data_IF_700671600871
#
_entry.id   IF_700671600871
#
_cell.length_a   1.000
_cell.length_b   1.000
_cell.length_c   1.000
_cell.angle_alpha   90.00
_cell.angle_beta   90.00
_cell.angle_gamma   90.00
#
_symmetry.space_group_name_H-M   'P 1'
#
loop_
_entity.id
_entity.type
_entity.pdbx_description
1 polymer ?
#
# COMPACT_ATOMS: atom_id res chain seq x y z
N UNK A 1 -4.94 -11.91 -7.44
CA UNK A 1 -5.61 -11.63 -8.76
C UNK A 1 -6.75 -10.66 -8.51
N UNK A 2 -7.70 -10.10 -9.41
CA UNK A 2 -8.64 -9.35 -8.90
C UNK A 2 -9.62 -10.03 -7.63
N UNK A 3 -10.00 -11.18 -8.26
CA UNK A 3 -11.43 -11.49 -7.64
C UNK A 3 -10.15 -12.42 -5.92
N UNK A 4 -8.80 -12.21 -5.88
CA UNK A 4 -8.81 -12.27 -4.54
C UNK A 4 -8.37 -10.92 -3.49
N UNK A 5 -8.53 -9.66 -4.11
CA UNK A 5 -8.75 -8.43 -3.61
C UNK A 5 -10.44 -8.30 -3.58
N UNK A 6 -11.18 -8.28 -4.33
CA UNK A 6 -12.64 -8.17 -4.42
C UNK A 6 -13.40 -9.18 -3.25
N UNK A 7 -12.44 -10.21 -3.09
CA UNK A 7 -12.98 -11.48 -1.75
C UNK A 7 -13.05 -10.91 -0.44
N UNK A 8 -12.04 -9.49 -0.16
CA UNK A 8 -12.15 -9.42 1.25
C UNK A 8 -12.81 -8.02 1.14
N UNK A 9 -13.13 -7.07 -0.24
CA UNK A 9 -14.02 -5.68 0.18
C UNK A 9 -15.71 -6.12 0.31
N UNK A 10 -16.13 -5.03 1.58
CA UNK A 10 -17.28 -5.08 2.17
C UNK A 10 -17.53 -3.97 2.34
N UNK A 11 -17.86 -3.28 1.26
CA UNK A 11 -18.31 -1.96 1.23
C UNK A 11 -19.41 -1.11 1.91
N UNK A 12 -20.48 -2.31 2.17
CA UNK A 12 -21.74 -2.08 2.98
C UNK A 12 -21.73 -2.19 4.05
N UNK A 13 -20.83 -2.86 5.33
CA UNK A 13 -20.34 -3.53 6.54
C UNK A 13 -21.40 -4.73 6.31
N UNK A 14 -21.40 -5.44 5.59
CA UNK A 14 -22.38 -6.80 5.86
C UNK A 14 -22.15 -7.36 6.70
N UNK A 15 -21.42 -7.59 7.56
CA UNK A 15 -20.95 -8.50 9.09
C UNK A 15 -20.97 -7.58 9.85
N UNK A 16 -20.98 -6.16 9.95
CA UNK A 16 -21.22 -5.22 11.15
C UNK A 16 -20.38 -5.15 11.79
N UNK A 17 -18.91 -5.65 11.27
CA UNK A 17 -17.72 -5.49 12.16
C UNK A 17 -17.10 -3.87 12.04
N UNK A 18 -17.38 -3.04 11.47
CA UNK A 18 -17.16 -1.60 11.20
C UNK A 18 -16.53 -1.35 10.34
N UNK A 19 -15.99 -2.46 9.24
CA UNK A 19 -14.82 -2.04 8.39
C UNK A 19 -15.48 -2.28 6.89
N UNK A 20 -15.34 -1.54 6.21
CA UNK A 20 -15.88 -0.90 5.22
C UNK A 20 -14.96 -0.97 3.62
N UNK A 21 -14.02 -1.80 3.64
CA UNK A 21 -12.80 -2.00 2.82
C UNK A 21 -13.41 -2.04 1.61
N UNK A 22 -13.11 -1.20 0.61
CA UNK A 22 -13.44 -1.17 -1.02
C UNK A 22 -12.39 -1.14 -1.97
N UNK A 23 -12.62 -1.22 -3.43
CA UNK A 23 -11.18 -1.25 -4.37
C UNK A 23 -11.54 0.41 -5.24
N UNK A 24 -10.51 0.88 -5.00
CA UNK A 24 -10.32 2.11 -6.09
C UNK A 24 -10.60 1.53 -7.58
N UNK A 25 -10.88 2.29 -8.54
CA UNK A 25 -11.28 1.95 -9.97
C UNK A 25 -10.57 3.51 -10.30
N UNK A 26 -9.68 3.16 -11.51
CA UNK A 26 -8.86 4.33 -11.80
C UNK A 26 -8.89 3.60 -13.04
N UNK A 27 -8.19 4.68 -13.85
CA UNK A 27 -8.25 4.74 -15.51
C UNK A 27 -6.85 3.55 -15.65
N UNK A 28 -6.55 3.11 -16.63
CA UNK A 28 -5.76 2.44 -17.27
C UNK A 28 -5.33 2.69 -18.57
N UNK A 29 -4.36 3.38 -18.95
CA UNK A 29 -4.32 4.55 -19.73
C UNK A 29 -3.59 3.41 -21.43
N UNK A 30 -3.10 3.00 -20.94
CA UNK A 30 -3.24 1.69 -22.00
C UNK A 30 -4.08 0.68 -22.60
N UNK A 31 -5.28 0.44 -21.72
CA UNK A 31 -6.17 -0.63 -21.91
C UNK A 31 -7.47 0.58 -22.55
N UNK A 32 -7.35 2.30 -22.21
CA UNK A 32 -7.98 2.35 -22.52
C UNK A 32 -9.76 2.36 -21.39
N UNK A 33 -9.42 2.28 -20.40
CA UNK A 33 -10.58 1.52 -19.81
C UNK A 33 -10.86 1.89 -18.15
N UNK A 34 -11.74 1.69 -17.29
CA UNK A 34 -11.54 1.70 -15.85
C UNK A 34 -10.79 -0.11 -15.62
N UNK A 35 -9.98 0.15 -14.72
CA UNK A 35 -9.61 -0.95 -13.89
C UNK A 35 -8.91 -1.13 -11.97
N UNK A 36 -9.19 -1.98 -11.59
CA UNK A 36 -8.81 -2.18 -10.19
C UNK A 36 -7.63 -1.05 -10.15
N UNK A 37 -7.60 -0.31 -9.00
CA UNK A 37 -6.04 0.06 -8.70
C UNK A 37 -5.51 -0.54 -7.22
N UNK A 38 -4.40 -0.62 -7.62
CA UNK A 38 -3.16 -1.48 -6.85
C UNK A 38 -2.44 -0.72 -6.04
N UNK A 39 -1.40 0.25 -6.82
CA UNK A 39 0.11 1.02 -6.28
C UNK A 39 -0.46 2.39 -5.69
N UNK A 40 0.31 2.79 -5.36
CA UNK A 40 0.22 4.09 -4.68
C UNK A 40 -0.25 4.58 -3.32
N UNK A 41 -0.85 5.70 -2.66
CA UNK A 41 -1.00 5.48 -1.32
C UNK A 41 -2.86 5.21 -1.05
N UNK A 42 -3.41 5.51 -2.27
CA UNK A 42 -5.00 5.68 -3.01
C UNK A 42 -5.26 4.36 -3.51
N UNK A 43 -4.47 3.50 -4.00
CA UNK A 43 -4.16 2.28 -4.98
C UNK A 43 -4.75 3.63 -6.00
N UNK A 44 -3.92 4.56 -6.37
CA UNK A 44 -4.22 5.53 -7.75
C UNK A 44 -3.78 5.19 -9.33
N UNK A 45 -3.10 4.19 -9.28
CA UNK A 45 -2.41 2.82 -10.13
C UNK A 45 -2.60 1.78 -10.26
N UNK A 46 -3.19 1.12 -12.01
CA UNK A 46 -3.44 0.22 -11.64
C UNK A 46 -2.29 -0.97 -12.08
N UNK A 47 -1.17 -0.81 -13.01
CA UNK A 47 -0.33 -1.19 -13.05
C UNK A 47 1.13 -1.04 -12.88
N UNK A 48 2.16 -1.31 -12.47
CA UNK A 48 3.56 -1.36 -12.49
C UNK A 48 4.44 0.24 -13.60
N UNK A 49 3.75 -0.49 -14.61
CA UNK A 49 4.13 0.21 -15.54
C UNK A 49 3.75 1.80 -15.80
N UNK A 50 1.97 1.81 -15.45
CA UNK A 50 1.38 3.21 -15.15
C UNK A 50 2.18 4.44 -13.94
N UNK A 51 2.66 3.04 -12.65
CA UNK A 51 3.07 3.83 -11.85
C UNK A 51 4.26 4.92 -12.13
N UNK A 52 5.31 3.25 -12.59
CA UNK A 52 6.41 3.80 -12.73
C UNK A 52 6.32 5.10 -13.90
N UNK A 53 5.68 5.21 -14.84
CA UNK A 53 5.63 6.44 -15.90
C UNK A 53 5.02 7.55 -15.48
N UNK A 54 3.95 7.34 -14.81
CA UNK A 54 3.64 8.55 -13.43
C UNK A 54 4.55 8.86 -12.90
N UNK A 55 5.43 8.11 -12.27
CA UNK A 55 6.69 8.80 -11.69
C UNK A 55 7.48 9.74 -12.15
N UNK A 56 7.98 8.75 -13.26
CA UNK A 56 8.96 9.53 -14.30
C UNK A 56 8.37 11.05 -14.37
N UNK A 57 6.72 11.31 -15.21
CA UNK A 57 6.76 12.55 -15.13
C UNK A 57 6.02 13.60 -13.97
N UNK A 58 5.31 12.85 -12.90
CA UNK A 58 4.92 13.81 -11.84
C UNK A 58 6.12 14.31 -10.80
N UNK A 59 6.95 13.35 -10.70
CA UNK A 59 8.05 13.12 -9.78
C UNK A 59 9.29 14.14 -10.35
N UNK A 60 9.87 13.34 -11.76
CA UNK A 60 10.99 13.71 -12.20
C UNK A 60 11.06 14.94 -13.20
N UNK A 61 10.18 14.99 -13.60
CA UNK A 61 9.80 16.04 -14.73
C UNK A 61 9.75 14.83 -16.53
N UNK A 62 9.96 14.19 -16.26
CA UNK A 62 10.57 13.00 -17.42
C UNK A 62 9.28 12.81 -18.03
N UNK A 63 9.28 12.90 -19.64
CA UNK A 63 8.12 12.00 -20.59
C UNK A 63 8.31 10.56 -20.86
N UNK A 64 7.30 10.01 -20.88
CA UNK A 64 7.30 9.17 -21.45
C UNK A 64 5.90 9.03 -22.45
N UNK A 65 6.23 7.75 -23.81
CA UNK A 65 5.25 7.93 -24.50
C UNK A 65 3.52 7.33 -23.81
N UNK A 66 3.66 6.56 -22.88
CA UNK A 66 2.27 6.90 -22.11
C UNK A 66 1.97 8.25 -21.30
N UNK A 67 3.00 9.03 -21.03
CA UNK A 67 2.51 10.76 -20.52
C UNK A 67 3.21 11.63 -21.09
N UNK A 68 2.95 11.74 -22.51
CA UNK A 68 3.79 12.74 -23.35
C UNK A 68 3.48 14.06 -23.14
N UNK A 69 2.49 14.42 -22.39
CA UNK A 69 2.90 15.97 -21.60
C UNK A 69 3.46 15.95 -20.38
N UNK A 70 4.68 17.51 -20.42
CA UNK A 70 5.08 17.54 -18.64
C UNK A 70 3.55 17.75 -18.16
N UNK A 71 4.02 17.70 -16.79
CA UNK A 71 3.28 18.39 -15.43
C UNK A 71 3.03 20.24 -15.52
N UNK A 72 4.26 20.88 -16.24
CA UNK A 72 3.98 21.71 -16.30
C UNK A 72 3.04 22.35 -17.04
N UNK A 73 2.33 21.57 -18.21
CA UNK A 73 1.98 22.04 -20.02
C UNK A 73 0.73 22.76 -19.92
N UNK A 74 1.36 23.92 -20.38
CA UNK A 74 0.41 25.14 -20.75
C UNK A 74 0.85 26.04 -19.60
N UNK A 75 1.25 26.11 -19.17
CA UNK A 75 2.34 26.88 -17.66
C UNK A 75 3.44 28.09 -18.37
N UNK A 76 3.72 29.06 -18.10
CA UNK A 76 4.99 29.79 -18.49
C UNK A 76 6.26 29.16 -18.51
N UNK A 77 6.21 28.35 -17.21
CA UNK A 77 7.55 27.99 -16.89
C UNK A 77 8.07 26.59 -17.56
N UNK A 78 7.03 26.03 -18.62
CA UNK A 78 7.43 24.74 -19.34
C UNK A 78 8.86 25.30 -20.50
N UNK A 79 9.71 24.42 -21.04
CA UNK A 79 10.21 24.58 -21.81
C UNK A 79 9.35 24.40 -23.28
N UNK A 80 10.23 24.92 -24.38
CA UNK A 80 9.46 24.81 -25.75
C UNK A 80 10.61 23.49 -26.18
N UNK A 81 11.37 22.73 -26.01
CA UNK A 81 11.91 21.88 -26.41
C UNK A 81 11.13 20.39 -27.31
N UNK A 82 12.10 20.02 -28.39
CA UNK A 82 10.70 18.99 -28.86
C UNK A 82 11.74 17.95 -29.03
N UNK A 83 11.59 17.02 -27.68
CA UNK A 83 12.26 15.77 -27.10
C UNK A 83 11.63 14.85 -26.43
N UNK A 84 10.42 15.00 -26.65
CA UNK A 84 9.82 14.56 -26.11
C UNK A 84 9.02 13.48 -26.96
N UNK A 85 9.17 11.92 -26.45
CA UNK A 85 9.23 11.33 -24.95
C UNK A 85 10.75 11.17 -24.59
N UNK A 86 11.17 11.58 -23.48
CA UNK A 86 12.57 11.70 -22.96
C UNK A 86 12.73 10.37 -22.50
N UNK A 87 11.75 9.53 -21.66
CA UNK A 87 12.27 8.24 -21.40
C UNK A 87 11.72 6.79 -22.32
N UNK A 88 12.86 5.92 -23.58
CA UNK A 88 12.08 5.02 -23.66
C UNK A 88 11.23 3.78 -23.24
N UNK A 89 10.37 3.36 -24.08
CA UNK A 89 9.65 2.57 -23.52
C UNK A 89 10.83 1.37 -22.78
N UNK A 90 11.89 0.88 -23.38
CA UNK A 90 12.83 -0.04 -22.80
C UNK A 90 13.15 0.32 -21.60
N UNK A 91 13.60 1.17 -21.52
CA UNK A 91 14.08 2.07 -20.22
C UNK A 91 12.60 1.93 -19.06
N UNK A 92 11.41 2.28 -19.25
CA UNK A 92 10.51 2.32 -18.77
C UNK A 92 9.72 0.82 -18.19
N UNK A 93 9.82 0.18 -19.07
CA UNK A 93 9.33 -1.14 -19.24
C UNK A 93 10.60 -2.30 -17.84
N UNK A 94 11.95 -1.77 -18.19
CA UNK A 94 12.79 -2.20 -16.98
C UNK A 94 12.75 -2.09 -16.01
N UNK A 95 12.34 0.02 -15.73
CA UNK A 95 12.28 -0.16 -14.54
C UNK A 95 10.63 -0.44 -13.54
N UNK A 96 10.35 -1.01 -14.57
CA UNK A 96 8.77 -1.49 -14.01
C UNK A 96 9.25 -3.20 -13.61
N UNK A 97 9.80 -3.54 -14.90
CA UNK A 97 10.11 -5.36 -14.53
C UNK A 97 10.87 -5.13 -13.16
N UNK A 98 12.12 -4.47 -13.52
CA UNK A 98 12.91 -4.53 -11.94
C UNK A 98 11.97 -4.21 -10.75
N UNK A 99 11.36 -3.49 -10.14
CA UNK A 99 9.95 -3.31 -9.55
C UNK A 99 9.50 -4.80 -9.09
N UNK A 100 9.13 -5.20 -10.07
CA UNK A 100 8.38 -6.36 -9.95
C UNK A 100 8.65 -7.49 -9.76
N UNK A 101 10.33 -7.56 -9.44
CA UNK A 101 10.98 -8.98 -9.56
C UNK A 101 11.88 -8.94 -8.05
N UNK A 102 11.78 -7.89 -7.38
CA UNK A 102 12.26 -7.30 -6.09
C UNK A 102 11.68 -8.91 -5.29
N UNK A 103 12.18 -9.30 -4.40
CA UNK A 103 12.28 -10.07 -3.46
C UNK A 103 11.43 -9.41 -2.33
N UNK A 104 10.54 -9.96 -1.21
CA UNK A 104 10.05 -9.54 0.03
C UNK A 104 11.19 -10.04 0.76
N UNK A 105 11.86 -9.23 2.08
CA UNK A 105 12.53 -9.54 2.74
C UNK A 105 11.97 -10.84 3.53
N UNK A 106 12.58 -11.66 3.78
CA UNK A 106 11.68 -12.61 4.70
C UNK A 106 11.99 -12.38 6.30
N UNK A 107 10.69 -12.77 6.79
CA UNK A 107 9.90 -12.72 8.65
C UNK A 107 11.29 -13.71 9.26
N UNK A 108 12.29 -12.65 10.00
CA UNK A 108 12.33 -12.53 11.12
C UNK A 108 12.02 -13.43 12.95
N UNK A 109 12.58 -14.41 13.36
CA UNK A 109 12.48 -14.72 14.89
C UNK A 109 11.18 -15.16 15.44
N UNK A 110 10.84 -16.43 14.35
CA UNK A 110 9.43 -16.94 14.06
C UNK A 110 9.46 -17.73 15.56
N UNK A 111 10.14 -18.28 15.97
CA UNK A 111 10.46 -19.11 17.11
C UNK A 111 10.19 -18.03 18.64
N UNK A 112 10.71 -16.86 18.51
CA UNK A 112 10.47 -16.24 19.49
C UNK A 112 9.26 -15.93 20.08
N UNK A 113 8.58 -16.38 21.56
CA UNK A 113 7.84 -16.36 22.22
C UNK A 113 7.04 -15.33 22.09
N UNK A 114 7.55 -14.42 22.30
CA UNK A 114 7.18 -12.42 22.07
C UNK A 114 6.73 -12.45 20.83
N UNK A 115 7.27 -12.85 19.67
CA UNK A 115 6.77 -12.52 18.35
C UNK A 115 5.68 -13.15 18.12
N UNK A 116 5.56 -14.62 18.57
CA UNK A 116 4.52 -15.62 18.36
C UNK A 116 2.97 -15.00 19.31
N UNK A 117 3.43 -14.41 20.81
CA UNK A 117 2.29 -13.82 21.51
C UNK A 117 2.31 -12.08 20.02
N UNK A 118 2.70 -11.59 19.72
CA UNK A 118 2.28 -10.29 19.23
C UNK A 118 1.35 -10.69 18.07
N UNK A 119 1.68 -12.07 17.76
CA UNK A 119 0.87 -12.49 16.45
C UNK A 119 -0.46 -12.42 17.09
N UNK A 120 -0.96 -13.20 18.42
CA UNK A 120 -1.99 -13.66 18.80
C UNK A 120 -2.98 -11.91 19.42
N UNK A 121 -1.75 -11.10 19.57
CA UNK A 121 -2.47 -9.62 20.19
C UNK A 121 -2.80 -9.09 18.56
N UNK A 122 -2.24 -9.24 17.84
CA UNK A 122 -2.71 -8.42 16.12
C UNK A 122 -3.95 -8.89 15.69
N UNK A 123 -4.09 -10.19 15.94
CA UNK A 123 -5.38 -11.04 15.75
C UNK A 123 -6.42 -10.70 16.80
N UNK A 124 -6.21 -10.58 17.81
CA UNK A 124 -7.42 -10.08 18.96
C UNK A 124 -7.58 -8.59 19.05
N UNK A 125 -6.78 -7.59 18.76
CA UNK A 125 -7.08 -5.96 18.45
C UNK A 125 -7.76 -6.04 16.56
N UNK A 126 -8.13 -7.08 16.37
CA UNK A 126 -8.87 -7.30 15.14
C UNK A 126 -7.74 -6.41 13.65
N UNK A 127 -6.49 -6.20 13.88
CA UNK A 127 -5.73 -5.37 12.66
C UNK A 127 -5.22 -6.45 11.77
N UNK A 128 -5.85 -7.67 11.50
CA UNK A 128 -5.19 -8.62 10.64
C UNK A 128 -7.09 -8.67 9.64
N UNK A 129 -8.12 -7.56 9.90
CA UNK A 129 -9.36 -7.72 8.83
C UNK A 129 -8.95 -6.41 7.95
N UNK A 130 -8.34 -5.35 7.82
CA UNK A 130 -7.51 -5.27 6.77
C UNK A 130 -6.50 -5.21 6.08
N UNK A 131 -5.34 -6.06 7.70
CA UNK A 131 -3.97 -6.38 7.20
C UNK A 131 -4.06 -7.83 7.16
N UNK A 132 -4.92 -8.62 5.83
CA UNK A 132 -5.10 -9.56 5.75
C UNK A 132 -3.92 -10.54 5.47
N UNK A 133 -3.49 -11.04 6.31
CA UNK A 133 -2.16 -11.59 6.39
C UNK A 133 -1.78 -12.35 5.30
N UNK A 134 -2.36 -13.55 4.95
CA UNK A 134 -2.21 -14.03 3.60
C UNK A 134 -3.35 -14.02 2.18
N UNK A 135 -2.56 -13.91 0.75
CA UNK A 135 -3.05 -13.69 0.28
C UNK A 135 -2.19 -14.83 -1.07
N UNK A 136 -3.09 -15.35 -2.21
CA UNK A 136 -2.29 -16.15 -2.65
C UNK A 136 -2.33 -15.39 -4.18
N UNK A 137 -1.13 -15.39 -4.86
CA UNK A 137 -1.39 -14.93 -6.31
C UNK A 137 -1.68 -15.72 -7.37
N UNK A 138 -2.22 -14.84 -8.59
CA UNK A 138 -2.44 -15.28 -9.75
C UNK A 138 -1.86 -16.10 -10.91
N UNK A 139 -2.22 -16.49 -11.57
CA UNK A 139 -1.20 -16.62 -12.81
C UNK A 139 -0.53 -15.79 -13.57
N UNK A 140 0.46 -15.54 -13.95
CA UNK A 140 1.44 -14.38 -14.30
C UNK A 140 2.16 -15.55 -15.44
N UNK A 141 1.80 -14.99 -16.67
CA UNK A 141 2.26 -16.70 -17.86
C UNK A 141 3.42 -15.82 -18.27
N UNK A 142 4.01 -14.49 -17.94
CA UNK A 142 5.25 -13.74 -18.18
C UNK A 142 6.06 -13.87 -16.74
N UNK A 143 5.95 -14.31 -16.03
CA UNK A 143 6.17 -14.90 -14.23
C UNK A 143 6.33 -15.53 -13.89
N UNK A 144 6.08 -16.33 -14.46
CA UNK A 144 5.66 -18.01 -13.77
C UNK A 144 6.23 -18.18 -12.77
N UNK A 145 6.91 -17.69 -12.12
CA UNK A 145 7.94 -17.66 -10.65
C UNK A 145 6.59 -17.09 -9.67
N UNK A 146 6.05 -16.14 -10.01
CA UNK A 146 5.01 -15.27 -9.39
C UNK A 146 3.80 -15.82 -9.52
N UNK A 147 3.06 -17.10 -10.28
CA UNK A 147 2.24 -17.64 -10.29
C UNK A 147 2.09 -18.69 -9.10
N UNK A 148 0.73 -18.34 -8.57
CA UNK A 148 0.44 -19.59 -7.25
C UNK A 148 0.99 -19.57 -6.28
N UNK A 149 1.68 -18.34 -5.88
CA UNK A 149 2.46 -18.37 -5.06
C UNK A 149 1.20 -18.00 -3.58
N UNK A 150 1.72 -18.64 -2.52
CA UNK A 150 1.25 -18.58 -1.28
C UNK A 150 2.10 -17.43 -0.40
N UNK A 151 1.46 -16.02 -0.27
CA UNK A 151 2.46 -14.49 0.29
C UNK A 151 1.72 -14.31 1.27
N UNK A 152 2.85 -13.63 1.96
CA UNK A 152 2.25 -13.14 3.99
C UNK A 152 2.08 -11.63 3.48
N UNK A 153 1.63 -10.45 2.72
CA UNK A 153 1.81 -9.34 2.55
C UNK A 153 1.44 -8.58 3.76
N UNK A 154 0.05 -9.43 4.52
CA UNK A 154 -0.67 -8.71 5.75
C UNK A 154 -1.17 -7.23 5.21
N UNK A 155 -2.02 -7.33 3.93
CA UNK A 155 -2.85 -6.44 3.72
C UNK A 155 -3.87 -6.75 2.79
N UNK A 156 -5.13 -6.00 2.50
CA UNK A 156 -6.13 -6.69 1.60
C UNK A 156 -6.41 -5.78 0.05
N UNK A 157 -5.39 -4.99 -0.14
CA UNK A 157 -4.83 -3.80 -0.92
C UNK A 157 -6.66 -2.64 -1.36
N UNK A 158 -7.25 -3.22 -0.04
CA UNK A 158 -8.51 -2.15 -0.08
C UNK A 158 -8.07 -0.83 0.61
N UNK A 159 -9.14 -0.03 0.00
CA UNK A 159 -9.45 1.72 0.40
C UNK A 159 -9.74 1.47 1.88
N UNK A 160 -9.25 1.94 2.58
CA UNK A 160 -9.85 2.06 4.47
C UNK A 160 -10.51 3.85 5.01
N UNK A 161 -11.54 4.12 5.40
CA UNK A 161 -11.50 5.37 6.21
C UNK A 161 -10.58 5.43 7.25
N UNK A 162 -9.39 5.95 7.00
CA UNK A 162 -8.82 6.06 8.41
C UNK A 162 -8.90 7.01 9.08
N UNK A 163 -10.05 7.88 9.22
CA UNK A 163 -10.27 9.14 10.17
C UNK A 163 -9.86 10.20 9.82
N UNK A 164 -10.56 11.30 10.29
CA UNK A 164 -10.37 12.95 10.37
C UNK A 164 -8.55 13.02 10.24
N UNK A 165 -8.33 12.65 11.70
CA UNK A 165 -7.15 12.83 12.13
C UNK A 165 -5.46 12.44 10.41
N UNK A 166 -6.03 11.82 9.71
CA UNK A 166 -5.15 11.21 8.74
C UNK A 166 -5.76 11.65 7.48
N UNK A 167 -6.40 12.49 7.52
CA UNK A 167 -7.45 13.24 6.21
C UNK A 167 -6.24 14.23 5.65
N UNK A 168 -5.98 13.99 3.79
CA UNK A 168 -4.97 14.72 3.39
C UNK A 168 -6.61 15.66 2.61
N UNK A 169 -7.72 15.56 3.00
CA UNK A 169 -9.04 16.32 2.31
C UNK A 169 -8.45 16.37 0.21
N UNK A 170 -8.14 15.48 0.07
CA UNK A 170 -7.94 15.47 -1.48
C UNK A 170 -8.19 13.94 -1.93
N UNK A 171 -9.05 13.89 -2.78
CA UNK A 171 -10.26 13.03 -3.48
C UNK A 171 -9.00 12.71 -4.65
N UNK A 172 -9.12 10.92 -5.20
CA UNK A 172 -8.27 10.11 -5.94
C UNK A 172 -8.63 9.14 -6.70
N UNK A 173 -9.51 9.53 -7.52
CA UNK A 173 -10.41 8.85 -8.40
C UNK A 173 -11.84 8.15 -6.89
N UNK A 174 -11.80 6.89 -6.91
CA UNK A 174 -12.73 7.12 -5.85
C UNK A 174 -12.18 6.80 -4.57
N UNK A 175 -11.71 7.07 -4.29
CA UNK A 175 -10.86 7.25 -2.73
C UNK A 175 -11.46 8.89 -2.29
N UNK A 176 -11.73 8.84 -1.26
CA UNK A 176 -11.71 10.39 -0.62
C UNK A 176 -10.56 11.12 0.04
N UNK A 177 -10.37 11.95 0.56
CA UNK A 177 -9.47 12.72 1.33
C UNK A 177 -9.07 12.12 2.94
N UNK A 178 -9.92 11.05 3.07
CA UNK A 178 -10.10 10.08 4.46
C UNK A 178 -9.52 8.28 4.07
N UNK A 179 -9.68 8.00 3.19
CA UNK A 179 -9.51 6.69 2.59
C UNK A 179 -7.98 6.83 2.41
N UNK A 180 -7.38 5.32 2.73
CA UNK A 180 -6.13 4.92 2.67
C UNK A 180 -5.94 3.80 1.91
N UNK A 181 -5.31 3.24 0.82
CA UNK A 181 -4.98 1.33 0.80
C UNK A 181 -4.13 0.90 1.98
N UNK A 182 -4.40 0.01 2.73
CA UNK A 182 -3.90 -0.57 3.61
C UNK A 182 -2.62 -1.18 2.93
N UNK A 183 -1.44 -0.54 3.37
CA UNK A 183 -0.32 -0.58 3.09
C UNK A 183 0.56 -2.10 3.93
N UNK A 184 0.57 -3.04 2.63
CA UNK A 184 1.69 -4.25 3.13
C UNK A 184 2.55 -4.12 4.31
N UNK A 185 2.27 -4.68 5.17
CA UNK A 185 3.17 -5.15 6.68
C UNK A 185 4.41 -5.65 6.34
N UNK A 186 4.91 -6.25 5.42
CA UNK A 186 6.22 -7.43 4.59
C UNK A 186 6.97 -6.68 5.12
N UNK A 187 8.25 -6.64 5.83
CA UNK A 187 9.42 -5.74 5.72
C UNK A 187 9.60 -4.28 6.33
N UNK A 188 8.06 -4.30 7.18
CA UNK A 188 7.96 -3.13 7.76
C UNK A 188 8.94 -2.99 8.78
N UNK A 189 9.20 -4.24 9.87
CA UNK A 189 10.69 -3.92 10.66
C UNK A 189 11.76 -3.62 10.28
N UNK A 190 11.97 -3.58 9.05
CA UNK A 190 13.28 -3.17 8.18
C UNK A 190 13.54 -1.63 8.06
N UNK A 191 12.76 -1.01 8.24
CA UNK A 191 12.27 0.62 7.98
C UNK A 191 13.55 1.77 8.54
N UNK A 192 14.14 1.42 9.52
CA UNK A 192 15.32 1.74 10.04
C UNK A 192 16.65 1.45 8.87
N UNK A 193 16.44 0.28 8.80
CA UNK A 193 17.73 -0.40 7.75
C UNK A 193 17.83 0.44 6.34
N UNK A 194 16.92 0.07 6.08
CA UNK A 194 16.29 0.67 4.61
C UNK A 194 16.68 1.88 4.42
N UNK A 195 15.80 3.02 5.02
CA UNK A 195 15.68 4.23 4.96
C UNK A 195 16.26 5.10 5.85
N UNK A 196 16.92 4.57 7.36
CA UNK A 196 18.32 5.56 7.88
C UNK A 196 17.06 5.90 9.48
N UNK A 197 15.46 5.90 9.09
CA UNK A 197 14.93 6.63 10.13
C UNK A 197 13.90 5.66 9.92
N UNK A 198 12.40 5.67 10.98
CA UNK A 198 11.42 5.06 11.75
C UNK A 198 10.09 5.75 11.76
N UNK A 199 9.81 6.51 10.10
CA UNK A 199 8.85 7.78 9.93
C UNK A 199 7.69 6.43 9.38
N UNK A 200 6.66 6.78 9.84
CA UNK A 200 5.67 6.05 9.52
C UNK A 200 4.10 6.79 9.05
N UNK A 201 3.37 5.98 8.35
CA UNK A 201 1.84 6.45 7.53
C UNK A 201 2.65 7.74 6.32
N UNK A 202 1.40 8.22 5.74
CA UNK A 202 1.33 8.82 4.40
C UNK A 202 2.14 9.39 4.43
N UNK A 203 2.10 10.24 5.60
CA UNK A 203 2.70 11.84 5.72
C UNK A 203 4.09 11.64 6.97
N UNK A 204 4.47 10.58 6.94
CA UNK A 204 5.42 10.37 7.85
C UNK A 204 5.59 10.86 9.25
N UNK A 205 4.32 10.73 10.03
CA UNK A 205 4.17 12.02 11.06
C UNK A 205 4.64 11.04 12.27
N UNK A 206 4.23 9.75 12.14
CA UNK A 206 4.64 8.61 13.42
C UNK A 206 5.78 8.52 13.74
N UNK A 207 6.75 8.46 14.70
CA UNK A 207 8.19 8.09 14.86
C UNK A 207 8.56 6.62 15.30
N UNK A 208 7.49 5.92 15.23
CA UNK A 208 7.60 4.33 15.47
C UNK A 208 6.02 3.93 15.30
N UNK A 209 6.25 2.22 15.40
CA UNK A 209 4.82 1.53 14.98
C UNK A 209 3.79 1.83 16.16
N UNK A 210 4.07 2.17 17.16
CA UNK A 210 2.98 1.96 18.77
C UNK A 210 2.36 3.69 18.36
N UNK A 211 3.23 4.71 17.67
CA UNK A 211 2.62 5.96 17.48
C UNK A 211 1.60 5.82 15.89
N UNK A 212 2.49 4.55 15.21
CA UNK A 212 1.56 4.60 14.15
C UNK A 212 0.12 3.95 14.20
N UNK A 213 0.16 2.45 15.25
CA UNK A 213 -1.30 2.51 15.76
C UNK A 213 -1.94 3.46 16.45
N UNK A 214 -1.37 4.08 17.34
CA UNK A 214 -2.06 5.12 18.08
C UNK A 214 -2.91 6.08 17.10
N UNK A 215 -2.15 6.79 15.82
CA UNK A 215 -2.79 7.42 14.60
C UNK A 215 -4.29 7.10 13.62
N UNK A 216 -4.26 5.43 14.03
CA UNK A 216 -5.28 4.90 13.17
C UNK A 216 -6.43 5.09 13.87
N UNK A 217 -7.93 6.01 13.10
CA UNK A 217 -8.90 6.03 13.49
C UNK A 217 -9.65 5.27 12.23
N UNK A 218 -11.12 6.06 12.36
CA UNK A 218 -12.01 6.08 11.42
C UNK A 218 -12.24 4.08 11.88
N UNK A 219 -12.45 3.47 10.33
CA UNK A 219 -12.75 2.22 10.56
C UNK A 219 -11.50 1.11 11.63
N UNK A 220 -10.32 1.79 11.90
CA UNK A 220 -9.62 1.27 12.71
C UNK A 220 -9.53 2.00 14.37
N UNK A 221 -10.66 2.50 14.62
CA UNK A 221 -10.25 3.20 15.81
C UNK A 221 -10.76 2.55 16.96
N UNK A 222 -11.77 1.55 16.99
CA UNK A 222 -11.66 0.06 18.02
C UNK A 222 -10.70 -0.85 17.84
N UNK A 223 -9.45 -0.94 16.85
CA UNK A 223 -8.66 -1.89 17.10
C UNK A 223 -7.79 -1.00 17.67
N UNK A 224 -7.38 0.54 17.62
CA UNK A 224 -6.37 1.29 18.06
C UNK A 224 -6.83 1.75 19.85
N UNK A 225 -8.16 1.13 20.20
CA UNK A 225 -8.59 1.64 21.61
C UNK A 225 -8.56 0.41 22.03
N UNK A 226 -8.69 -0.74 21.41
CA UNK A 226 -8.12 -2.01 22.08
C UNK A 226 -6.77 -2.12 22.25
N UNK A 227 -6.01 -1.87 21.51
CA UNK A 227 -4.33 -1.94 21.82
C UNK A 227 -3.90 -0.64 23.01
N UNK A 228 -4.51 0.35 22.66
CA UNK A 228 -4.24 1.27 24.02
C UNK A 228 -4.68 0.82 25.69
N UNK A 229 -5.52 0.18 25.60
CA UNK A 229 -6.08 -0.98 26.85
C UNK A 229 -5.51 -1.87 26.85
N UNK A 230 -4.37 -2.42 26.34
CA UNK A 230 -3.44 -3.67 26.51
C UNK A 230 -2.88 -3.35 27.60
N UNK A 231 -2.48 -4.49 28.32
CA UNK A 231 -1.09 -4.34 29.17
C UNK A 231 0.23 -4.15 28.56
N UNK A 232 1.07 -3.56 29.16
CA UNK A 232 2.39 -3.33 28.26
C UNK A 232 3.30 -4.01 27.80
N UNK A 233 2.94 -5.48 28.66
CA UNK A 233 3.32 -6.62 27.96
C UNK A 233 3.41 -7.09 26.47
N UNK A 234 1.82 -7.35 26.32
CA UNK A 234 0.86 -7.29 25.32
C UNK A 234 1.19 -6.22 24.22
N UNK A 235 1.36 -4.93 24.49
CA UNK A 235 2.34 -4.31 23.78
C UNK A 235 3.22 -4.28 23.20
N UNK A 236 4.19 -3.94 23.99
CA UNK A 236 5.67 -4.56 23.75
C UNK A 236 5.45 -6.13 22.99
N UNK A 237 4.91 -6.81 23.03
CA UNK A 237 4.80 -8.41 21.89
C UNK A 237 4.29 -8.06 20.92
N UNK A 238 3.39 -6.94 20.60
CA UNK A 238 2.87 -6.64 19.13
C UNK A 238 3.26 -6.08 18.30
N UNK A 239 4.36 -5.00 19.21
CA UNK A 239 5.57 -4.17 18.58
C UNK A 239 6.61 -5.35 17.97
N UNK A 240 6.69 -6.13 19.11
CA UNK A 240 7.93 -7.17 18.31
C UNK A 240 7.41 -8.07 17.23
N UNK A 241 6.68 -8.13 17.38
CA UNK A 241 5.31 -9.04 15.63
C UNK A 241 5.60 -8.13 14.44
N UNK A 242 5.37 -6.79 14.75
CA UNK A 242 5.43 -5.96 13.53
C UNK A 242 7.12 -5.60 13.04
N UNK A 243 8.03 -6.07 14.01
CA UNK A 243 9.28 -5.49 13.67
C UNK A 243 10.05 -6.72 13.42
N UNK A 244 9.37 -7.90 13.59
CA UNK A 244 9.91 -9.78 13.23
C UNK A 244 9.34 -9.03 11.10
N UNK A 245 8.50 -8.34 10.89
CA UNK A 245 7.75 -8.62 9.50
C UNK A 245 9.13 -7.77 8.34
#
# INVERSE_FOLDING_TARGET
>A
PESALLANADEADHDGDGISGRANYVWDVKEGKQAIGRFGWKANAPNLLQQAAAAYNNDMGITSAMFALETCHGQPQCDTTSDDPEVDEQTLKAAAHYTATLAVPARRNLNNPQVQRGQVVFRAASCNRCHVETLQTGIAPNAPYLSNQTIHPYTDLLLHDMGEGLADNRPDYLANGREWRTQPLWGIGLTRIVNGHTFFLHDGRARDLMEAILWHGGEAEASRNYVQQLPRADRDALIAFLESL
#
